data_IF_778028442356
#
_entry.id   IF_778028442356
#
_cell.length_a   1.000
_cell.length_b   1.000
_cell.length_c   1.000
_cell.angle_alpha   90.00
_cell.angle_beta   90.00
_cell.angle_gamma   90.00
#
_symmetry.space_group_name_H-M   'P 1'
#
loop_
_entity.id
_entity.type
_entity.pdbx_description
1 polymer ?
#
# COMPACT_ATOMS: atom_id res chain seq x y z
N UNK A 1 3.59 -31.39 14.37
CA UNK A 1 3.05 -30.23 14.76
C UNK A 1 3.95 -29.59 13.93
N UNK A 2 3.08 -28.40 13.63
CA UNK A 2 3.33 -27.17 12.66
C UNK A 2 4.18 -25.93 13.72
N UNK A 3 5.04 -25.67 12.75
CA UNK A 3 5.72 -24.52 13.93
C UNK A 3 4.58 -23.45 14.05
N UNK A 4 3.62 -23.37 13.63
CA UNK A 4 2.52 -22.23 13.58
C UNK A 4 1.86 -22.52 14.85
N UNK A 5 1.24 -23.91 15.02
CA UNK A 5 0.09 -24.42 16.18
C UNK A 5 1.26 -24.08 17.59
N UNK A 6 2.85 -24.40 17.10
CA UNK A 6 3.67 -24.18 18.75
C UNK A 6 3.66 -22.28 18.83
N UNK A 7 3.49 -21.40 18.09
CA UNK A 7 3.71 -20.19 18.29
C UNK A 7 2.23 -19.94 18.70
N UNK A 8 1.06 -20.13 18.05
CA UNK A 8 -0.17 -19.95 18.65
C UNK A 8 -0.57 -20.56 19.96
N UNK A 9 0.18 -22.15 20.60
CA UNK A 9 -0.14 -22.08 22.02
C UNK A 9 0.56 -21.69 22.95
N UNK A 10 1.46 -20.75 22.61
CA UNK A 10 2.67 -19.59 23.37
C UNK A 10 1.88 -18.59 23.60
N UNK A 11 1.60 -17.84 22.17
CA UNK A 11 1.24 -16.73 22.59
C UNK A 11 -0.61 -16.34 23.46
N UNK A 12 -1.05 -17.33 23.51
CA UNK A 12 -2.64 -17.58 24.13
C UNK A 12 -2.43 -17.93 25.71
N UNK A 13 -0.71 -17.98 26.25
CA UNK A 13 -0.73 -17.88 27.93
C UNK A 13 -1.59 -18.68 28.57
N UNK A 14 -1.85 -19.93 27.17
CA UNK A 14 -2.49 -21.31 28.43
C UNK A 14 -1.43 -21.99 29.06
N UNK A 15 -1.73 -21.48 30.55
CA UNK A 15 -1.11 -21.78 31.41
C UNK A 15 -1.99 -23.29 32.61
N UNK A 16 -2.12 -23.97 31.64
CA UNK A 16 -2.58 -25.24 32.44
C UNK A 16 -2.15 -26.01 32.87
N UNK A 17 -1.43 -27.35 33.83
CA UNK A 17 -0.59 -27.33 34.53
C UNK A 17 -0.39 -28.77 34.47
N UNK A 18 -0.78 -29.21 32.75
CA UNK A 18 -0.25 -30.74 32.52
C UNK A 18 0.74 -30.60 31.40
N UNK A 19 1.55 -29.67 31.06
CA UNK A 19 2.61 -28.90 30.28
C UNK A 19 3.63 -29.42 31.25
N UNK A 20 3.81 -29.11 32.42
CA UNK A 20 5.32 -29.84 32.97
C UNK A 20 5.85 -30.67 33.07
N UNK A 21 4.93 -31.73 33.11
CA UNK A 21 5.51 -33.06 32.87
C UNK A 21 5.76 -34.23 31.40
N UNK A 22 5.11 -33.29 30.17
CA UNK A 22 5.95 -33.61 28.49
C UNK A 22 6.98 -32.81 28.14
N UNK A 23 6.96 -31.50 28.83
CA UNK A 23 7.76 -30.62 27.88
C UNK A 23 9.35 -30.57 27.88
N UNK A 24 9.79 -31.29 29.23
CA UNK A 24 11.48 -31.42 29.26
C UNK A 24 12.34 -31.86 28.37
N UNK A 25 11.90 -32.79 27.39
CA UNK A 25 12.56 -33.06 26.57
C UNK A 25 12.72 -32.64 24.94
N UNK A 26 11.99 -31.46 24.47
CA UNK A 26 12.22 -31.17 23.43
C UNK A 26 12.72 -29.68 23.48
N UNK A 27 13.31 -29.16 24.21
CA UNK A 27 13.49 -27.41 24.36
C UNK A 27 15.13 -27.26 23.27
N UNK A 28 14.46 -27.75 21.78
CA UNK A 28 15.63 -26.89 20.68
C UNK A 28 16.24 -25.62 20.97
N UNK A 29 16.91 -25.13 20.81
CA UNK A 29 17.57 -23.52 21.01
C UNK A 29 16.76 -22.98 20.14
N UNK A 30 16.08 -22.03 20.14
CA UNK A 30 14.78 -21.00 19.86
C UNK A 30 16.12 -20.48 18.63
N UNK A 31 15.62 -19.99 17.43
CA UNK A 31 16.10 -19.42 16.82
C UNK A 31 15.66 -18.04 16.73
N UNK A 32 16.95 -17.58 16.88
CA UNK A 32 16.92 -16.00 16.95
C UNK A 32 15.70 -14.93 16.16
N UNK A 33 15.66 -15.15 15.11
CA UNK A 33 14.76 -14.89 14.35
C UNK A 33 13.20 -15.13 14.58
N UNK A 34 12.91 -16.46 15.47
CA UNK A 34 11.47 -16.61 15.48
C UNK A 34 11.31 -15.23 17.24
N UNK A 35 11.75 -15.35 17.76
CA UNK A 35 12.11 -14.75 19.22
C UNK A 35 11.96 -13.17 18.65
N UNK A 36 12.09 -13.09 17.91
CA UNK A 36 12.23 -11.58 17.19
C UNK A 36 10.86 -11.03 16.91
N UNK A 37 10.34 -11.83 15.87
CA UNK A 37 8.61 -12.11 15.16
C UNK A 37 7.70 -11.71 16.53
N UNK A 38 8.25 -12.61 17.22
CA UNK A 38 7.09 -13.03 18.32
C UNK A 38 7.24 -11.27 19.04
N UNK A 39 8.03 -11.02 19.28
CA UNK A 39 8.63 -9.95 19.80
C UNK A 39 7.38 -8.38 19.19
N UNK A 40 7.97 -8.51 17.57
CA UNK A 40 7.01 -7.24 16.87
C UNK A 40 5.28 -7.75 16.80
N UNK A 41 5.67 -8.90 16.81
CA UNK A 41 3.79 -9.47 16.75
C UNK A 41 3.02 -9.05 17.79
N UNK A 42 3.57 -8.91 19.16
CA UNK A 42 2.70 -9.03 20.78
C UNK A 42 3.03 -7.09 20.45
N UNK A 43 3.82 -6.43 20.17
CA UNK A 43 3.74 -5.07 20.02
C UNK A 43 3.05 -4.69 18.80
N UNK A 44 2.65 -4.67 17.51
CA UNK A 44 2.08 -4.38 17.01
C UNK A 44 0.29 -4.70 17.37
N UNK A 45 0.07 -6.28 18.20
CA UNK A 45 -1.21 -6.43 18.72
C UNK A 45 -1.64 -5.33 19.98
N UNK A 46 -0.30 -4.98 20.51
CA UNK A 46 -0.41 -4.11 21.97
C UNK A 46 -1.38 -3.08 21.28
N UNK A 47 -0.20 -2.24 19.95
CA UNK A 47 -0.84 -0.94 18.99
C UNK A 47 -2.19 -1.32 18.96
N UNK A 48 -2.84 -2.76 17.98
CA UNK A 48 -3.53 -2.95 17.88
C UNK A 48 -4.82 -2.60 18.77
N UNK A 49 -4.73 -3.34 19.64
CA UNK A 49 -5.69 -3.46 20.86
C UNK A 49 -5.89 -1.86 21.68
N UNK A 50 -4.78 -1.03 21.38
CA UNK A 50 -4.91 0.11 21.99
C UNK A 50 -5.99 1.17 21.44
N UNK A 51 -5.69 0.92 19.90
CA UNK A 51 -6.06 1.84 18.75
C UNK A 51 -7.48 1.44 18.63
N UNK A 52 -7.67 -0.11 18.39
CA UNK A 52 -9.14 -0.73 18.19
C UNK A 52 -10.65 0.43 18.39
N UNK A 53 -11.35 0.82 17.97
CA UNK A 53 -11.94 1.59 18.12
C UNK A 53 -13.61 0.74 17.90
N UNK A 54 -13.72 0.44 18.64
CA UNK A 54 -15.62 -0.14 18.59
C UNK A 54 -17.27 0.71 18.67
N UNK A 55 -17.34 1.45 18.23
CA UNK A 55 -18.67 1.96 18.73
C UNK A 55 -20.24 1.39 18.74
N UNK A 56 -20.75 1.84 19.42
CA UNK A 56 -21.96 0.76 19.47
C UNK A 56 -23.05 0.50 18.78
N UNK A 57 -22.83 -0.43 18.76
CA UNK A 57 -23.80 -0.97 17.27
C UNK A 57 -23.25 -1.23 16.19
N UNK A 58 -21.77 -0.87 15.92
CA UNK A 58 -20.87 -0.72 14.69
C UNK A 58 -19.65 -1.62 14.35
N UNK A 59 -19.27 -1.56 13.29
CA UNK A 59 -18.09 -2.55 13.11
C UNK A 59 -16.78 -1.98 13.75
N UNK A 60 -15.75 -2.92 14.08
CA UNK A 60 -14.48 -2.39 14.67
C UNK A 60 -14.05 -2.29 13.68
N UNK A 61 -12.96 -0.97 14.26
CA UNK A 61 -12.78 -0.31 13.24
C UNK A 61 -10.64 -0.19 14.25
N UNK A 62 -10.09 -0.86 13.08
CA UNK A 62 -8.48 -1.05 13.32
C UNK A 62 -7.82 0.40 12.33
N UNK A 63 -6.24 0.60 12.99
CA UNK A 63 -5.46 0.94 12.04
C UNK A 63 -5.36 0.08 10.62
N UNK A 64 -5.24 0.89 9.23
CA UNK A 64 -5.07 0.59 8.07
C UNK A 64 -3.35 -0.18 7.98
N UNK A 65 -2.62 0.46 8.68
CA UNK A 65 -1.06 0.48 8.09
C UNK A 65 -0.39 0.22 9.38
N UNK A 66 0.26 -0.49 10.05
CA UNK A 66 1.63 -1.10 10.84
C UNK A 66 3.19 -0.44 10.67
N UNK A 67 3.52 0.45 10.81
CA UNK A 67 4.79 0.95 10.54
C UNK A 67 5.66 0.25 11.89
N UNK A 68 6.38 -0.57 11.25
CA UNK A 68 7.67 -1.04 12.45
C UNK A 68 9.31 -0.72 12.15
N UNK A 69 9.38 0.35 12.93
CA UNK A 69 10.97 0.68 12.84
C UNK A 69 11.35 -0.45 13.46
N UNK A 70 12.71 -0.56 12.72
CA UNK A 70 13.97 -1.29 13.38
C UNK A 70 15.10 -0.63 13.41
N UNK A 71 15.52 -1.03 14.55
CA UNK A 71 17.65 -0.23 14.39
C UNK A 71 18.23 -0.44 13.24
N UNK A 72 19.22 0.24 13.00
CA UNK A 72 19.75 0.26 11.65
C UNK A 72 21.00 -0.99 11.41
N UNK A 73 20.95 -1.80 12.87
CA UNK A 73 21.91 -2.47 13.03
C UNK A 73 20.99 -4.10 12.94
N UNK A 74 19.98 -3.82 13.36
CA UNK A 74 18.91 -4.92 13.29
C UNK A 74 18.55 -4.82 11.47
N UNK A 75 18.05 -4.05 11.32
CA UNK A 75 17.65 -4.19 9.18
C UNK A 75 18.68 -4.45 8.34
N UNK A 76 20.28 -4.44 9.06
CA UNK A 76 20.91 -5.33 7.81
C UNK A 76 20.85 -6.77 8.47
N UNK A 77 20.27 -7.30 9.55
CA UNK A 77 20.39 -8.61 9.58
C UNK A 77 18.64 -9.35 9.05
N UNK A 78 17.80 -8.19 8.58
CA UNK A 78 16.72 -8.45 8.15
C UNK A 78 16.49 -8.02 6.76
N UNK A 79 17.60 -7.77 5.85
CA UNK A 79 17.51 -7.38 4.49
C UNK A 79 16.91 -8.71 3.32
N UNK A 80 16.42 -8.33 1.77
CA UNK A 80 16.10 -9.04 0.87
C UNK A 80 14.96 -9.99 1.02
N UNK A 81 15.44 -10.81 1.34
CA UNK A 81 14.47 -12.78 1.10
C UNK A 81 13.96 -12.29 2.72
N UNK A 82 14.78 -12.22 3.51
CA UNK A 82 14.36 -12.51 4.89
C UNK A 82 13.49 -11.43 5.44
N UNK A 83 13.34 -9.89 4.87
CA UNK A 83 12.22 -9.08 5.03
C UNK A 83 11.00 -9.50 4.58
N UNK A 84 10.95 -10.12 3.48
CA UNK A 84 9.56 -10.35 3.12
C UNK A 84 8.98 -11.35 3.41
N UNK A 85 10.01 -12.31 4.21
CA UNK A 85 9.20 -13.63 4.68
C UNK A 85 8.83 -13.23 6.02
N UNK A 86 9.70 -12.08 7.17
CA UNK A 86 9.23 -11.54 8.14
C UNK A 86 7.66 -10.56 8.06
N UNK A 87 7.77 -9.90 6.95
CA UNK A 87 6.90 -9.10 6.55
C UNK A 87 4.87 -10.12 6.57
N UNK A 88 5.61 -10.78 5.45
CA UNK A 88 4.23 -11.83 5.31
C UNK A 88 4.15 -13.05 6.35
N UNK A 89 4.80 -13.45 7.09
CA UNK A 89 4.87 -14.40 8.70
C UNK A 89 3.77 -13.03 9.34
N UNK A 90 4.42 -11.69 9.55
CA UNK A 90 3.58 -10.86 10.71
C UNK A 90 2.30 -10.39 9.91
N UNK A 91 1.99 -10.08 9.16
CA UNK A 91 0.54 -10.07 8.33
C UNK A 91 -0.14 -11.57 8.47
N UNK A 92 0.50 -12.84 8.51
CA UNK A 92 -0.53 -13.64 8.46
C UNK A 92 -0.84 -14.08 10.17
N UNK A 93 0.17 -14.15 11.18
CA UNK A 93 0.13 -14.23 12.50
C UNK A 93 -0.73 -13.02 12.86
N UNK A 94 -0.69 -11.33 12.57
CA UNK A 94 -1.64 -10.74 12.70
C UNK A 94 -3.15 -11.03 12.32
N UNK A 95 -3.25 -11.06 11.15
CA UNK A 95 -4.90 -11.45 10.20
C UNK A 95 -5.54 -12.67 11.25
N UNK A 96 -4.71 -13.79 11.29
CA UNK A 96 -5.47 -14.33 12.55
C UNK A 96 -6.13 -13.33 13.95
N UNK A 97 -5.07 -12.85 14.53
CA UNK A 97 -5.42 -12.36 15.99
C UNK A 97 -6.44 -11.40 15.43
N UNK A 98 -5.91 -10.09 14.58
CA UNK A 98 -7.49 -8.83 13.88
C UNK A 98 -8.96 -9.79 14.05
N UNK A 99 -9.12 -10.90 13.65
CA UNK A 99 -9.92 -11.98 13.24
C UNK A 99 -11.00 -12.35 14.71
N UNK A 100 -9.29 -12.83 15.51
CA UNK A 100 -9.98 -13.30 16.93
C UNK A 100 -10.59 -12.59 17.88
N UNK A 101 -9.75 -10.99 17.90
CA UNK A 101 -10.07 -9.44 18.63
C UNK A 101 -11.38 -9.36 18.00
N UNK A 102 -11.88 -9.33 16.77
CA UNK A 102 -13.12 -8.93 16.43
C UNK A 102 -14.14 -9.94 16.58
N UNK A 103 -14.15 -10.74 17.01
CA UNK A 103 -14.95 -11.86 17.63
C UNK A 103 -15.98 -11.75 16.54
N UNK A 104 -17.24 -11.80 16.88
CA UNK A 104 -18.37 -12.04 15.86
C UNK A 104 -18.55 -10.24 14.94
N UNK A 105 -18.02 -9.49 15.70
CA UNK A 105 -18.03 -8.31 15.27
C UNK A 105 -17.38 -8.20 13.76
N UNK A 106 -18.00 -7.55 12.50
CA UNK A 106 -17.27 -7.36 11.63
C UNK A 106 -16.48 -6.36 11.30
N UNK A 107 -14.94 -6.63 10.94
CA UNK A 107 -13.82 -5.38 10.65
C UNK A 107 -14.39 -4.62 9.69
N UNK A 108 -14.20 -3.33 10.18
CA UNK A 108 -14.65 -2.42 8.84
C UNK A 108 -13.38 -2.03 7.77
N UNK A 109 -12.46 -2.71 7.81
CA UNK A 109 -11.45 -2.82 7.03
C UNK A 109 -11.08 -4.27 6.76
N UNK A 110 -10.73 -4.59 5.02
CA UNK A 110 -10.58 -5.78 4.58
C UNK A 110 -9.18 -6.87 4.63
N UNK A 111 -8.32 -5.63 4.81
CA UNK A 111 -6.90 -6.18 4.93
C UNK A 111 -6.07 -4.70 5.50
N UNK A 112 -4.73 -5.14 6.68
CA UNK A 112 -4.32 -4.19 6.60
C UNK A 112 -2.67 -4.45 6.31
N UNK A 113 -1.82 -3.13 5.90
CA UNK A 113 -0.49 -3.42 5.72
C UNK A 113 0.69 -3.56 6.79
N UNK A 114 1.45 -4.05 6.94
CA UNK A 114 2.90 -4.16 7.87
C UNK A 114 4.45 -3.44 7.29
N UNK A 115 4.37 -2.35 7.39
CA UNK A 115 5.41 -1.78 6.81
C UNK A 115 6.95 -1.99 7.89
N UNK A 116 8.17 -2.77 7.18
CA UNK A 116 9.04 -2.24 8.18
C UNK A 116 9.99 -1.19 7.28
N UNK A 117 10.24 -0.08 8.48
CA UNK A 117 11.59 1.00 8.32
C UNK A 117 12.61 0.92 8.98
N UNK A 118 13.22 1.79 8.78
CA UNK A 118 14.37 2.08 9.51
C UNK A 118 14.44 3.17 10.13
N UNK A 119 14.74 3.19 11.72
CA UNK A 119 15.40 4.54 12.56
C UNK A 119 16.48 4.18 13.25
N UNK A 120 17.22 5.26 12.68
CA UNK A 120 18.59 5.58 12.84
C UNK A 120 19.07 6.04 14.17
N UNK A 121 18.02 6.49 15.33
CA UNK A 121 17.74 7.10 16.14
C UNK A 121 17.39 5.91 17.62
N UNK A 122 17.03 4.70 16.82
CA UNK A 122 17.07 3.36 17.51
C UNK A 122 18.01 2.60 18.40
N UNK A 123 18.03 1.71 19.30
CA UNK A 123 19.80 1.22 19.52
C UNK A 123 19.46 -0.19 19.07
N UNK A 124 20.31 -1.21 18.49
CA UNK A 124 20.48 -2.40 18.99
C UNK A 124 19.32 -3.37 19.29
N UNK A 125 18.48 -4.11 18.69
CA UNK A 125 17.23 -4.57 19.80
C UNK A 125 16.03 -4.10 19.86
N UNK A 126 16.45 -2.39 19.48
CA UNK A 126 15.02 -1.55 19.77
C UNK A 126 14.25 -1.46 18.73
N UNK A 127 13.01 -1.46 18.91
CA UNK A 127 11.76 -1.75 17.85
C UNK A 127 10.42 -0.41 18.18
N UNK A 128 10.14 0.24 17.20
CA UNK A 128 8.87 0.92 17.53
C UNK A 128 8.07 0.69 16.83
N UNK A 129 6.82 0.83 16.99
CA UNK A 129 5.31 0.55 16.34
C UNK A 129 4.41 1.62 16.02
N UNK A 130 4.58 2.29 15.11
CA UNK A 130 3.52 2.89 14.67
C UNK A 130 2.40 2.63 13.89
N UNK A 131 1.11 3.04 14.96
CA UNK A 131 0.08 2.71 14.09
C UNK A 131 -0.44 3.86 13.20
N UNK A 132 -0.96 4.04 11.46
CA UNK A 132 -1.47 4.63 11.15
C UNK A 132 -3.01 4.83 10.80
N UNK A 133 -3.44 5.00 10.75
CA UNK A 133 -5.06 5.25 10.43
C UNK A 133 -5.29 5.92 8.96
N UNK A 134 -4.44 6.77 8.52
CA UNK A 134 -4.73 7.30 6.81
C UNK A 134 -3.29 7.74 6.82
N UNK A 135 -3.49 7.09 5.04
CA UNK A 135 -2.07 7.66 4.00
C UNK A 135 -1.44 8.49 4.36
N UNK A 136 -1.71 9.91 4.77
CA UNK A 136 -1.40 11.07 4.87
C UNK A 136 -0.11 11.42 6.30
N UNK A 137 -0.62 10.42 7.06
CA UNK A 137 0.03 10.01 8.23
C UNK A 137 1.71 9.69 8.12
N UNK A 138 1.69 8.62 7.22
CA UNK A 138 2.71 7.87 7.11
C UNK A 138 4.04 8.42 6.74
N UNK A 139 4.47 9.70 7.35
CA UNK A 139 5.53 10.49 7.52
C UNK A 139 6.11 11.07 6.16
N UNK A 140 5.69 10.90 4.67
CA UNK A 140 5.98 11.62 3.25
C UNK A 140 6.06 13.17 3.66
N UNK A 141 7.24 13.59 4.15
CA UNK A 141 7.74 14.88 3.97
C UNK A 141 7.50 15.06 2.72
N UNK A 142 6.68 15.87 2.12
CA UNK A 142 6.75 16.37 0.96
C UNK A 142 7.29 17.95 1.23
N UNK A 143 8.33 18.09 0.82
CA UNK A 143 9.30 19.61 0.55
C UNK A 143 8.44 19.91 -0.70
N UNK A 144 7.60 20.66 -0.18
CA UNK A 144 7.02 22.16 -1.32
C UNK A 144 8.65 22.86 -1.40
N UNK A 145 8.43 22.72 -2.96
CA UNK A 145 9.06 23.78 -3.95
C UNK A 145 9.18 24.72 -3.20
N UNK A 146 9.90 25.49 -3.31
CA UNK A 146 9.88 27.45 -2.77
C UNK A 146 9.39 27.67 -4.05
N UNK A 147 7.90 28.02 -4.08
CA UNK A 147 7.28 29.04 -5.53
C UNK A 147 8.26 30.19 -5.97
N UNK A 148 8.40 30.06 -7.17
CA UNK A 148 8.97 30.79 -7.83
C UNK A 148 8.48 32.28 -7.57
N UNK A 149 8.93 33.03 -7.22
CA UNK A 149 8.15 34.43 -7.17
C UNK A 149 7.80 35.27 -8.19
N UNK A 150 8.49 34.52 -9.66
CA UNK A 150 8.38 35.24 -11.07
C UNK A 150 7.11 35.23 -11.45
N UNK A 151 6.33 34.73 -11.43
CA UNK A 151 4.79 34.54 -12.02
C UNK A 151 3.59 34.93 -10.76
N UNK A 152 3.67 35.76 -10.50
CA UNK A 152 2.27 36.69 -9.66
C UNK A 152 2.04 38.07 -10.31
N UNK A 153 0.64 37.92 -10.85
CA UNK A 153 0.54 39.44 -11.28
C UNK A 153 0.48 40.47 -10.48
N UNK A 154 0.45 41.60 -11.12
CA UNK A 154 0.96 43.01 -10.42
C UNK A 154 0.03 43.64 -9.06
N UNK A 155 -0.52 43.08 -8.53
CA UNK A 155 -1.31 43.79 -7.52
C UNK A 155 -1.78 42.86 -6.26
N UNK A 156 -0.68 42.62 -5.48
CA UNK A 156 -0.35 42.10 -4.00
C UNK A 156 0.24 43.06 -3.27
N UNK A 157 -0.51 43.51 -2.31
CA UNK A 157 0.16 44.52 -1.32
C UNK A 157 0.45 43.82 -0.20
N UNK A 158 1.71 43.65 0.24
CA UNK A 158 1.42 43.15 1.73
C UNK A 158 1.58 43.53 2.71
N UNK A 159 0.68 44.80 2.89
CA UNK A 159 0.66 45.54 3.90
C UNK A 159 -0.47 45.65 4.44
N UNK A 160 -1.43 44.99 4.07
CA UNK A 160 -2.99 45.07 4.48
C UNK A 160 -3.25 43.69 5.52
N UNK A 161 -3.63 43.70 6.72
CA UNK A 161 -3.69 43.82 8.00
C UNK A 161 -3.82 42.62 8.02
N UNK A 162 -3.23 42.16 9.14
CA UNK A 162 -3.37 41.31 10.21
C UNK A 162 -4.73 41.75 11.53
N UNK A 163 -5.81 41.41 11.17
CA UNK A 163 -7.16 41.28 11.98
C UNK A 163 -7.43 40.11 12.33
N UNK A 164 -7.32 39.64 13.39
CA UNK A 164 -7.53 38.29 14.33
C UNK A 164 -9.25 39.01 14.26
N UNK A 165 -10.68 38.00 13.46
CA UNK A 165 -11.65 38.50 14.50
C UNK A 165 -12.34 36.92 14.41
N UNK A 166 -11.81 36.39 16.01
CA UNK A 166 -12.39 35.53 16.56
C UNK A 166 -14.07 36.45 16.93
N UNK A 167 -14.84 35.93 15.82
CA UNK A 167 -16.50 35.89 15.84
C UNK A 167 -16.78 34.31 16.00
N UNK A 168 -17.22 34.60 16.83
CA UNK A 168 -18.12 33.16 17.56
C UNK A 168 -19.62 33.18 16.26
N UNK A 169 -19.99 32.28 15.95
CA UNK A 169 -21.07 31.85 15.07
C UNK A 169 -20.98 30.87 15.78
N UNK A 170 -21.76 30.60 16.74
CA UNK A 170 -23.12 29.37 17.32
C UNK A 170 -23.75 29.00 16.49
N UNK A 171 -23.80 28.08 14.94
CA UNK A 171 -24.68 27.58 14.37
C UNK A 171 -24.56 26.07 14.26
N UNK A 172 -25.44 25.38 14.88
CA UNK A 172 -24.87 24.27 14.79
C UNK A 172 -25.64 23.62 13.30
N UNK A 173 -24.79 23.20 12.57
CA UNK A 173 -25.07 22.15 11.41
C UNK A 173 -23.63 21.61 11.24
N UNK A 174 -23.41 20.47 11.31
CA UNK A 174 -22.39 19.49 10.55
C UNK A 174 -22.64 19.20 9.65
N UNK A 175 -22.42 19.93 8.36
CA UNK A 175 -22.04 19.78 7.05
C UNK A 175 -20.88 18.97 7.15
N UNK A 176 -20.89 17.63 7.26
CA UNK A 176 -19.63 17.13 6.36
C UNK A 176 -19.38 17.50 5.12
N UNK A 177 -18.42 18.22 4.74
CA UNK A 177 -17.65 18.47 3.91
C UNK A 177 -17.21 17.54 3.09
N UNK A 178 -17.94 16.45 1.95
CA UNK A 178 -17.65 15.72 1.30
C UNK A 178 -16.50 15.91 0.35
N UNK A 179 -15.58 16.37 -0.04
CA UNK A 179 -14.27 16.41 -0.33
C UNK A 179 -14.97 15.24 -1.44
N UNK A 180 -15.46 15.92 -2.73
CA UNK A 180 -15.79 15.19 -4.11
C UNK A 180 -14.54 14.51 -4.37
N UNK A 181 -14.03 13.19 -4.81
CA UNK A 181 -12.88 12.10 -5.02
C UNK A 181 -12.65 13.08 -6.05
N UNK A 182 -11.59 13.28 -6.66
CA UNK A 182 -11.24 13.59 -7.54
C UNK A 182 -11.91 12.74 -8.91
N UNK A 183 -12.46 13.03 -9.99
CA UNK A 183 -12.66 12.37 -11.15
C UNK A 183 -12.02 11.61 -12.05
N UNK A 184 -11.84 10.16 -11.92
CA UNK A 184 -11.33 9.33 -12.86
C UNK A 184 -10.98 10.19 -14.18
N UNK A 185 -9.90 10.49 -14.82
CA UNK A 185 -9.86 10.91 -16.04
C UNK A 185 -10.33 9.83 -17.51
N UNK A 186 -9.95 8.65 -17.20
CA UNK A 186 -10.45 7.68 -18.33
C UNK A 186 -10.59 6.21 -17.66
N UNK A 187 -11.07 5.17 -18.04
CA UNK A 187 -10.66 3.63 -17.44
C UNK A 187 -10.05 2.99 -18.50
N UNK A 188 -9.41 2.11 -17.91
CA UNK A 188 -8.57 0.74 -18.98
C UNK A 188 -9.09 -0.48 -18.20
N UNK A 189 -9.60 -0.83 -19.41
CA UNK A 189 -10.13 -2.39 -19.11
C UNK A 189 -8.80 -3.58 -19.29
N UNK A 190 -8.35 -4.49 -18.54
CA UNK A 190 -7.50 -5.22 -18.90
C UNK A 190 -8.11 -6.64 -19.40
N UNK A 191 -8.34 -7.14 -20.39
CA UNK A 191 -8.47 -8.58 -20.99
C UNK A 191 -7.66 -9.67 -21.13
N UNK A 192 -7.41 -11.11 -20.65
CA UNK A 192 -7.05 -12.04 -21.09
C UNK A 192 -7.40 -13.18 -21.76
N UNK A 193 -7.30 -13.83 -22.48
CA UNK A 193 -8.11 -15.24 -23.15
C UNK A 193 -9.06 -15.15 -23.14
N UNK A 194 -9.76 -13.54 -23.37
CA UNK A 194 -11.34 -13.16 -24.00
C UNK A 194 -11.66 -12.74 -22.66
N UNK A 195 -11.25 -12.80 -21.31
CA UNK A 195 -12.13 -12.86 -20.71
C UNK A 195 -11.37 -11.45 -19.52
N UNK A 196 -13.09 -10.43 -18.94
CA UNK A 196 -12.43 -9.19 -18.94
C UNK A 196 -11.90 -9.55 -17.47
N UNK A 197 -10.33 -9.36 -17.33
CA UNK A 197 -9.53 -9.31 -15.71
C UNK A 197 -10.48 -7.99 -15.20
N UNK A 198 -10.13 -7.07 -15.16
CA UNK A 198 -10.40 -5.77 -14.66
C UNK A 198 -10.56 -4.54 -15.33
N UNK A 199 -10.76 -3.52 -14.70
CA UNK A 199 -11.13 -1.91 -15.34
C UNK A 199 -10.79 -1.34 -14.15
N UNK A 200 -9.54 -0.67 -14.69
CA UNK A 200 -8.86 0.41 -13.89
C UNK A 200 -9.26 2.02 -13.87
N UNK A 201 -9.70 2.37 -12.85
CA UNK A 201 -9.83 3.58 -13.52
C UNK A 201 -8.68 4.65 -13.10
N UNK A 202 -8.44 5.43 -14.32
CA UNK A 202 -6.34 6.23 -13.96
C UNK A 202 -6.85 7.52 -13.54
N UNK A 203 -6.45 8.23 -12.45
CA UNK A 203 -6.44 9.47 -12.19
C UNK A 203 -5.40 10.20 -12.99
N UNK A 204 -4.17 9.68 -13.83
CA UNK A 204 -2.87 10.62 -13.87
C UNK A 204 -2.97 10.51 -15.77
N UNK A 205 -2.13 11.72 -15.76
CA UNK A 205 -2.07 11.67 -17.51
C UNK A 205 -1.01 11.06 -17.43
N UNK A 206 0.15 10.33 -17.29
CA UNK A 206 0.92 9.61 -17.54
C UNK A 206 0.66 7.84 -16.36
N UNK A 207 1.22 7.15 -17.06
CA UNK A 207 0.67 5.97 -16.79
C UNK A 207 1.49 4.81 -17.22
N UNK A 208 2.21 3.70 -15.98
CA UNK A 208 3.28 2.59 -16.69
C UNK A 208 2.74 1.56 -16.57
N UNK A 209 2.31 0.95 -17.84
CA UNK A 209 1.89 -0.96 -17.47
C UNK A 209 3.18 -1.86 -17.61
N UNK A 210 2.74 -2.67 -17.14
CA UNK A 210 3.71 -4.09 -17.69
C UNK A 210 3.51 -4.83 -16.15
N UNK A 211 4.54 -5.95 -16.02
CA UNK A 211 4.28 -7.04 -14.91
C UNK A 211 4.89 -6.03 -13.35
N UNK A 212 5.97 -5.32 -13.29
CA UNK A 212 6.16 -4.86 -12.08
C UNK A 212 7.28 -5.72 -11.12
N UNK A 213 7.83 -5.32 -10.48
CA UNK A 213 8.75 -6.28 -9.31
C UNK A 213 8.91 -5.13 -8.34
N UNK A 214 9.84 -5.86 -7.70
CA UNK A 214 10.05 -5.61 -6.55
C UNK A 214 10.36 -3.96 -6.56
N UNK A 215 11.74 -3.87 -7.44
CA UNK A 215 12.28 -2.62 -7.39
C UNK A 215 11.81 -1.63 -8.79
N UNK A 216 10.70 -1.76 -9.10
CA UNK A 216 10.35 -1.23 -10.26
C UNK A 216 7.98 -1.23 -10.18
N UNK A 217 8.26 -0.28 -9.50
CA UNK A 217 6.83 -0.14 -9.27
C UNK A 217 5.92 0.56 -10.71
N UNK A 218 4.54 -0.47 -11.08
CA UNK A 218 4.06 0.07 -12.25
C UNK A 218 2.46 0.68 -11.77
N UNK A 219 2.11 1.63 -12.57
CA UNK A 219 0.67 1.98 -12.48
C UNK A 219 -0.65 0.55 -12.55
N UNK A 220 -0.28 0.51 -13.64
CA UNK A 220 -1.43 -0.97 -14.32
C UNK A 220 -0.27 -2.40 -14.51
N UNK A 221 -0.41 -2.65 -13.23
CA UNK A 221 -0.10 -4.61 -12.71
C UNK A 221 -0.66 -4.83 -13.97
N UNK A 222 -0.01 -5.74 -14.77
CA UNK A 222 -0.40 -7.05 -15.66
C UNK A 222 0.17 -8.25 -14.80
N UNK A 223 -0.43 -8.98 -14.35
CA UNK A 223 0.47 -10.16 -13.40
C UNK A 223 -0.08 -11.58 -13.97
N UNK A 224 0.33 -12.26 -13.92
CA UNK A 224 0.59 -13.86 -13.99
C UNK A 224 1.35 -14.32 -15.29
N UNK A 225 1.78 -13.37 -16.50
CA UNK A 225 2.52 -13.53 -17.35
C UNK A 225 4.52 -12.94 -17.60
N UNK A 226 5.18 -14.17 -17.34
CA UNK A 226 6.87 -13.81 -17.32
C UNK A 226 7.55 -13.29 -18.26
N UNK A 227 6.34 -13.29 -19.37
CA UNK A 227 6.93 -12.25 -20.65
C UNK A 227 6.50 -10.64 -20.79
N UNK A 228 5.68 -10.02 -20.06
CA UNK A 228 5.16 -9.17 -19.83
C UNK A 228 6.37 -8.52 -19.18
N UNK A 229 7.25 -7.55 -19.72
CA UNK A 229 8.25 -6.57 -19.14
C UNK A 229 7.97 -6.15 -17.69
N UNK A 230 8.83 -5.69 -16.38
CA UNK A 230 8.42 -5.03 -15.78
C UNK A 230 7.74 -3.83 -15.86
N UNK A 231 8.45 -2.86 -16.67
CA UNK A 231 7.68 -1.80 -17.61
C UNK A 231 7.82 -2.37 -18.79
N UNK A 232 6.40 -2.21 -19.35
CA UNK A 232 6.12 -2.66 -20.45
C UNK A 232 5.58 -2.01 -21.85
N UNK A 233 4.84 -0.78 -21.34
CA UNK A 233 5.02 0.19 -21.81
C UNK A 233 4.71 1.68 -21.00
N UNK A 234 4.52 2.65 -21.50
CA UNK A 234 3.78 3.85 -20.54
C UNK A 234 2.58 4.27 -21.52
N UNK A 235 1.77 4.54 -21.01
CA UNK A 235 0.73 5.09 -21.60
C UNK A 235 0.01 6.76 -21.27
N UNK A 236 0.75 7.47 -22.19
CA UNK A 236 0.74 9.07 -22.10
C UNK A 236 -0.71 9.89 -22.29
N UNK A 237 -1.66 10.57 -22.00
CA UNK A 237 -2.77 11.27 -22.35
C UNK A 237 -2.23 12.93 -22.15
N UNK A 238 -2.55 13.66 -23.07
CA UNK A 238 -1.95 15.32 -23.29
C UNK A 238 -3.18 16.15 -22.91
N UNK A 239 -3.34 17.36 -23.03
CA UNK A 239 -3.88 18.40 -22.48
C UNK A 239 -5.33 18.34 -23.32
N UNK A 240 -4.99 18.10 -24.46
CA UNK A 240 -6.56 17.82 -25.80
C UNK A 240 -6.53 16.46 -25.71
N UNK A 241 -6.51 15.77 -25.03
CA UNK A 241 -7.47 14.19 -24.38
C UNK A 241 -6.87 13.15 -25.68
N UNK A 242 -5.94 13.37 -26.17
CA UNK A 242 -5.20 12.49 -27.35
C UNK A 242 -4.37 11.27 -26.10
N UNK A 243 -4.41 10.33 -26.63
CA UNK A 243 -3.78 8.79 -26.03
C UNK A 243 -2.23 8.86 -26.60
N UNK A 244 -1.42 8.47 -26.63
CA UNK A 244 -0.19 8.09 -26.67
C UNK A 244 0.80 6.85 -25.91
N UNK A 245 1.13 5.85 -26.87
CA UNK A 245 1.47 4.48 -26.25
C UNK A 245 2.92 4.47 -26.89
N UNK A 246 3.67 4.60 -25.74
CA UNK A 246 5.37 4.29 -25.86
C UNK A 246 5.40 2.59 -25.43
N UNK A 247 5.73 2.18 -26.24
CA UNK A 247 6.26 0.59 -26.06
C UNK A 247 7.72 0.44 -25.67
N UNK A 248 8.29 -0.12 -24.08
CA UNK A 248 9.41 -0.22 -23.40
C UNK A 248 10.15 -1.54 -23.77
N UNK A 249 8.97 -2.76 -23.06
CA UNK A 249 9.24 -3.60 -23.33
C UNK A 249 10.28 -4.83 -24.28
N UNK A 250 10.63 -5.54 -23.95
CA UNK A 250 11.22 -6.51 -24.59
C UNK A 250 10.78 -6.94 -25.68
N UNK A 251 9.14 -7.98 -25.23
CA UNK A 251 8.49 -8.09 -26.43
C UNK A 251 7.42 -7.06 -26.76
N UNK A 252 7.01 -7.63 -27.97
CA UNK A 252 6.01 -6.59 -29.03
C UNK A 252 5.25 -6.14 -27.95
N UNK A 253 4.64 -4.93 -28.58
CA UNK A 253 3.85 -4.13 -28.31
C UNK A 253 3.01 -4.02 -29.19
N UNK A 254 1.88 -4.62 -29.85
CA UNK A 254 0.70 -4.15 -30.56
C UNK A 254 -0.60 -3.66 -30.26
N UNK A 255 -0.98 -2.45 -31.23
CA UNK A 255 -2.32 -1.81 -31.99
C UNK A 255 -3.12 -2.22 -32.80
N UNK A 256 -4.38 -2.92 -32.72
CA UNK A 256 -5.22 -3.46 -33.83
C UNK A 256 -4.29 -4.29 -34.80
N UNK A 257 -3.07 -4.96 -34.02
CA UNK A 257 -2.63 -6.18 -34.62
C UNK A 257 -1.21 -5.26 -35.54
N UNK A 258 -0.76 -4.21 -35.71
CA UNK A 258 0.47 -3.44 -35.91
C UNK A 258 1.46 -3.25 -34.66
N UNK A 259 2.41 -4.03 -35.02
CA UNK A 259 3.64 -3.91 -34.21
C UNK A 259 4.08 -2.09 -34.17
N UNK A 260 4.09 -1.94 -32.57
CA UNK A 260 4.72 -0.40 -32.37
C UNK A 260 6.67 -0.50 -32.46
N UNK A 261 6.98 0.75 -33.10
CA UNK A 261 8.89 1.16 -32.81
C UNK A 261 8.64 1.48 -31.25
N UNK A 262 9.63 0.10 -30.83
CA UNK A 262 10.45 0.66 -29.35
C UNK A 262 11.24 2.13 -29.09
N UNK A 263 10.44 2.32 -27.77
CA UNK A 263 10.68 4.11 -26.99
C UNK A 263 10.21 4.80 -28.11
N UNK A 264 9.13 4.69 -29.17
CA UNK A 264 8.25 5.79 -30.04
C UNK A 264 7.30 5.84 -29.53
N UNK A 265 6.73 7.07 -29.40
CA UNK A 265 5.53 7.41 -28.65
C UNK A 265 4.80 7.54 -30.21
N UNK A 266 3.62 6.64 -29.86
CA UNK A 266 2.79 6.42 -30.98
C UNK A 266 1.15 6.79 -30.86
N UNK A 267 0.79 7.67 -31.59
CA UNK A 267 -0.90 8.10 -31.12
C UNK A 267 -1.73 7.08 -31.05
N UNK A 268 -2.82 6.51 -30.39
CA UNK A 268 -3.72 5.62 -30.09
C UNK A 268 -4.97 6.62 -29.81
N UNK A 269 -6.26 5.54 -30.42
CA UNK A 269 -7.75 5.93 -30.23
C UNK A 269 -7.89 4.88 -29.16
N UNK A 270 -8.95 5.64 -28.53
CA UNK A 270 -9.61 4.96 -27.23
C UNK A 270 -10.18 3.77 -28.20
N UNK A 271 -10.47 2.47 -27.23
CA UNK A 271 -11.42 1.46 -27.79
C UNK A 271 -9.94 1.00 -28.81
N UNK A 272 -8.87 1.09 -29.12
CA UNK A 272 -8.03 -0.06 -29.78
C UNK A 272 -7.50 -0.83 -29.07
N UNK A 273 -7.60 -1.92 -29.37
CA UNK A 273 -7.05 -3.06 -29.29
C UNK A 273 -5.46 -2.97 -28.94
N UNK A 274 -5.19 -2.57 -27.41
CA UNK A 274 -3.84 -2.39 -27.40
C UNK A 274 -3.23 -3.91 -27.08
N UNK A 275 -2.17 -4.89 -27.57
CA UNK A 275 -2.05 -6.56 -27.17
C UNK A 275 -0.80 -6.11 -26.71
N UNK A 276 -0.75 -6.99 -25.30
CA UNK A 276 0.63 -6.85 -24.98
C UNK A 276 0.75 -8.32 -24.42
N UNK A 277 1.83 -9.16 -24.87
CA UNK A 277 1.19 -10.92 -24.98
C UNK A 277 0.53 -11.04 -24.60
N UNK A 278 -0.15 -12.04 -23.88
CA UNK A 278 -1.62 -12.55 -23.95
C UNK A 278 -2.73 -11.67 -23.47
N UNK A 279 -2.24 -10.52 -23.37
CA UNK A 279 -3.21 -9.24 -22.51
C UNK A 279 -3.58 -8.28 -23.42
N UNK A 280 -4.92 -8.00 -23.86
CA UNK A 280 -5.22 -7.02 -24.26
C UNK A 280 -5.86 -6.33 -23.27
N UNK A 281 -5.69 -4.89 -24.31
CA UNK A 281 -6.18 -3.34 -23.49
C UNK A 281 -6.72 -2.42 -23.86
N UNK A 282 -7.43 -2.06 -23.25
CA UNK A 282 -8.28 -1.09 -23.91
C UNK A 282 -8.48 0.25 -23.12
N UNK A 283 -8.51 1.31 -23.62
CA UNK A 283 -9.14 2.50 -22.94
C UNK A 283 -10.60 2.92 -23.12
N UNK A 284 -10.96 3.21 -22.20
CA UNK A 284 -12.46 3.60 -22.09
C UNK A 284 -12.58 4.98 -21.59
N UNK A 285 -12.82 6.02 -22.71
CA UNK A 285 -12.94 7.54 -22.17
C UNK A 285 -14.50 7.50 -21.66
N UNK A 286 -14.40 8.85 -20.49
CA UNK A 286 -15.46 9.07 -19.73
C UNK A 286 -16.58 9.74 -20.50
#
# INVERSE_FOLDING_TARGET
MGLIDSIRKWIDGETGEDLLEAADEHAKPRRVWEEFLVKIAREVEAAMQREMFTPPGGPTYIPREYIVYLSADDDKDWQGDKRRGLEQGLFHVLSERARELSGSTQLAVKSFAVELRVDGTLNKGEFRVQAVWDETEAGHTMVTPRVDQSKLPANFNPNETVRELAISDTNENEQTVVRTKAAPLYSVEIWRSGVREAVVPIMKNEISIGRGSRSVSVDLPIKGDPEVSRTHAVLSRDNEGRYWLTAKGRNPTTVDGRELTREEPTEIAADQKIAICDFVIRIQPK
#
